data_IF_546383296702
#
_entry.id   IF_546383296702
#
_cell.length_a   1.000
_cell.length_b   1.000
_cell.length_c   1.000
_cell.angle_alpha   90.00
_cell.angle_beta   90.00
_cell.angle_gamma   90.00
#
_symmetry.space_group_name_H-M   'P 1'
#
loop_
_entity.id
_entity.type
_entity.pdbx_description
1 polymer ?
#
# COMPACT_ATOMS: atom_id res chain seq x y z
N UNK A 1 12.12 8.37 14.04
CA UNK A 1 11.48 8.19 12.82
C UNK A 1 9.93 9.05 13.42
N UNK A 2 9.56 9.99 12.11
CA UNK A 2 8.76 10.86 12.75
C UNK A 2 7.20 10.36 11.68
N UNK A 3 6.95 9.56 10.97
CA UNK A 3 5.83 9.25 9.79
C UNK A 3 6.19 7.85 9.01
N UNK A 4 5.30 6.99 8.81
CA UNK A 4 5.34 6.33 7.58
C UNK A 4 4.82 6.60 6.42
N UNK A 5 4.95 6.51 5.09
CA UNK A 5 4.41 6.87 4.16
C UNK A 5 4.01 5.86 3.19
N UNK A 6 3.16 5.48 2.51
CA UNK A 6 2.52 4.02 1.76
C UNK A 6 2.83 4.94 0.64
N UNK A 7 3.21 4.24 -0.72
CA UNK A 7 2.66 4.59 -1.89
C UNK A 7 2.73 3.46 -2.55
N UNK A 8 1.92 3.54 -3.69
CA UNK A 8 2.22 2.76 -4.92
C UNK A 8 3.72 2.49 -5.54
N UNK A 9 4.43 1.86 -5.92
CA UNK A 9 5.69 2.21 -6.52
C UNK A 9 5.98 2.97 -7.32
N UNK A 10 4.84 3.66 -8.47
CA UNK A 10 5.35 4.51 -8.99
C UNK A 10 4.79 6.00 -8.57
N UNK A 11 4.63 5.51 -7.13
CA UNK A 11 4.66 7.20 -6.18
C UNK A 11 3.23 7.68 -5.99
N UNK A 12 1.99 6.66 -6.59
CA UNK A 12 0.62 7.06 -6.79
C UNK A 12 -0.21 6.83 -5.23
N UNK A 13 -0.16 8.26 -4.84
CA UNK A 13 -1.39 7.73 -3.61
C UNK A 13 -2.26 6.90 -3.73
N UNK A 14 -3.13 7.11 -4.84
CA UNK A 14 -4.39 6.45 -5.02
C UNK A 14 -4.96 6.10 -6.06
N UNK A 15 -3.81 4.98 -6.70
CA UNK A 15 -4.10 4.18 -7.52
C UNK A 15 -4.87 3.17 -8.09
N UNK A 16 -5.38 3.17 -9.29
CA UNK A 16 -6.41 2.61 -9.57
C UNK A 16 -5.98 0.88 -10.31
N UNK A 17 -6.49 0.11 -9.82
CA UNK A 17 -5.73 -1.20 -9.96
C UNK A 17 -7.26 -2.33 -10.90
N UNK A 18 -6.40 -3.07 -11.98
CA UNK A 18 -7.90 -3.65 -12.82
C UNK A 18 -8.29 -5.27 -11.70
N UNK A 19 -9.46 -5.25 -11.42
CA UNK A 19 -9.59 -6.35 -10.95
C UNK A 19 -8.33 -7.97 -11.15
N UNK A 20 -7.41 -8.70 -10.65
CA UNK A 20 -6.94 -9.54 -11.11
C UNK A 20 -5.76 -9.05 -11.70
N UNK A 21 -5.27 -7.75 -11.77
CA UNK A 21 -4.30 -7.18 -11.72
C UNK A 21 -3.31 -7.08 -10.14
N UNK A 22 -1.91 -6.78 -9.72
CA UNK A 22 -1.38 -6.47 -8.95
C UNK A 22 -0.57 -5.22 -8.98
N UNK A 23 -0.16 -4.52 -8.15
CA UNK A 23 -0.12 -3.59 -7.78
C UNK A 23 0.86 -3.51 -6.82
N UNK A 24 2.51 -3.24 -6.83
CA UNK A 24 3.55 -3.29 -6.29
C UNK A 24 3.89 -1.58 -5.28
N UNK A 25 3.79 -1.88 -4.14
CA UNK A 25 3.21 -0.88 -2.92
C UNK A 25 5.05 -0.55 -2.52
N UNK A 26 4.82 0.71 -2.07
CA UNK A 26 6.78 1.33 -1.58
C UNK A 26 6.40 1.70 0.22
N UNK A 27 6.92 1.57 0.81
CA UNK A 27 7.14 2.50 2.18
C UNK A 27 8.35 3.33 2.77
N UNK A 28 8.00 4.20 2.77
CA UNK A 28 9.19 5.41 2.68
C UNK A 28 8.89 6.15 4.83
N UNK A 29 9.99 5.74 5.74
CA UNK A 29 9.95 6.16 6.83
C UNK A 29 10.66 7.69 6.37
N UNK A 30 10.30 8.83 7.04
CA UNK A 30 10.25 10.06 7.07
C UNK A 30 10.94 10.20 8.79
N UNK A 31 12.54 10.36 8.99
CA UNK A 31 13.60 11.15 10.00
C UNK A 31 13.15 12.09 10.52
N UNK A 32 13.24 12.66 11.57
CA UNK A 32 12.61 14.09 12.26
C UNK A 32 13.62 15.23 11.65
N UNK A 33 15.20 14.74 10.73
CA UNK A 33 15.88 15.58 10.15
C UNK A 33 15.14 15.36 8.73
N UNK A 34 14.22 14.84 8.33
CA UNK A 34 13.65 15.10 7.61
C UNK A 34 13.66 14.28 6.30
N UNK A 35 14.96 13.27 6.44
CA UNK A 35 15.68 12.50 5.86
C UNK A 35 14.68 11.23 5.68
N UNK A 36 14.63 10.80 4.33
CA UNK A 36 13.45 9.41 4.19
C UNK A 36 14.24 8.61 3.69
N UNK A 37 14.08 7.26 4.16
CA UNK A 37 15.05 5.78 4.08
C UNK A 37 13.39 5.31 3.75
N UNK A 38 14.21 4.40 2.27
CA UNK A 38 12.91 3.07 1.46
C UNK A 38 13.13 2.53 2.46
N UNK A 39 11.86 1.89 3.13
CA UNK A 39 12.09 1.00 4.07
C UNK A 39 10.62 -0.34 3.51
N UNK A 40 10.03 -0.17 2.29
CA UNK A 40 9.39 -1.31 1.49
C UNK A 40 9.35 -2.77 2.16
N UNK A 41 10.91 -3.12 1.95
CA UNK A 41 11.86 -4.51 2.76
C UNK A 41 11.31 -4.73 3.95
N UNK A 42 11.49 -4.00 4.70
CA UNK A 42 11.10 -3.94 6.03
C UNK A 42 9.77 -3.82 6.85
N UNK A 43 8.97 -3.00 6.06
CA UNK A 43 7.48 -2.77 6.12
C UNK A 43 6.81 -3.56 6.64
N UNK A 44 6.01 -4.37 7.24
CA UNK A 44 4.83 -5.03 7.11
C UNK A 44 3.37 -4.76 6.57
N UNK A 45 3.33 -4.59 5.41
CA UNK A 45 2.10 -4.03 4.97
C UNK A 45 1.09 -4.98 4.94
N UNK A 46 -0.25 -4.75 5.48
CA UNK A 46 -1.82 -5.61 5.72
C UNK A 46 -2.65 -4.89 5.32
N UNK A 47 -3.66 -5.83 4.26
CA UNK A 47 -4.92 -4.85 3.60
C UNK A 47 -5.94 -5.03 4.80
N UNK A 48 -6.97 -4.30 5.14
CA UNK A 48 -8.24 -4.07 6.05
C UNK A 48 -9.34 -5.17 4.76
N UNK A 49 -9.13 -4.69 3.76
CA UNK A 49 -10.11 -5.65 2.43
C UNK A 49 -9.62 -6.07 2.14
N UNK A 50 -9.17 -7.38 2.78
CA UNK A 50 -8.97 -8.86 1.78
C UNK A 50 -9.82 -9.69 1.07
N UNK A 51 -11.39 -9.05 1.41
CA UNK A 51 -12.27 -9.43 0.20
C UNK A 51 -12.77 -8.25 -1.38
N UNK A 52 -11.41 -7.78 -1.03
CA UNK A 52 -11.39 -6.64 -2.40
C UNK A 52 -9.35 -6.38 -2.73
N UNK A 53 -8.74 -6.39 -2.10
CA UNK A 53 -7.51 -6.64 -2.05
C UNK A 53 -6.59 -7.36 -1.45
N UNK A 54 -5.84 -8.04 -1.65
CA UNK A 54 -5.15 -9.58 -0.95
C UNK A 54 -3.70 -8.60 -1.16
N UNK A 55 -2.60 -8.15 0.42
CA UNK A 55 -1.27 -8.44 0.31
C UNK A 55 -0.34 -9.25 0.71
N UNK A 56 0.13 -9.75 -0.13
CA UNK A 56 1.91 -10.21 0.20
C UNK A 56 2.44 -9.61 -0.07
N UNK A 57 3.43 -9.49 1.23
CA UNK A 57 4.46 -8.52 0.78
C UNK A 57 4.74 -7.28 1.10
N UNK A 58 4.87 -6.99 -0.04
CA UNK A 58 4.64 -5.62 -0.99
C UNK A 58 4.14 -5.61 -2.09
N UNK A 59 2.84 -6.94 -2.90
CA UNK A 59 2.52 -6.83 -3.82
C UNK A 59 1.11 -6.76 -3.02
N UNK A 60 -0.06 -5.97 -4.03
CA UNK A 60 -1.13 -5.91 -3.85
C UNK A 60 -1.39 -7.03 -4.73
N UNK A 61 -2.44 -7.65 -4.71
CA UNK A 61 -3.28 -8.33 -5.72
C UNK A 61 -5.03 -7.75 -5.51
N UNK A 62 -5.34 -7.40 -6.89
CA UNK A 62 -6.41 -6.86 -6.75
C UNK A 62 -7.68 -8.38 -6.85
N UNK A 63 -8.36 -8.66 -6.06
CA UNK A 63 -9.24 -9.72 -5.75
C UNK A 63 -10.58 -9.19 -6.69
N UNK A 64 -11.35 -8.45 -6.25
CA UNK A 64 -12.61 -8.09 -6.69
C UNK A 64 -12.90 -6.62 -6.86
N UNK A 65 -14.00 -5.77 -7.47
CA UNK A 65 -13.94 -4.41 -7.59
C UNK A 65 -14.38 -3.71 -6.95
N UNK A 66 -13.93 -2.40 -5.75
CA UNK A 66 -14.34 -1.94 -4.86
C UNK A 66 -13.11 -0.78 -4.29
N UNK A 67 -13.45 -0.37 -2.73
CA UNK A 67 -11.73 0.23 -2.32
C UNK A 67 -11.56 -0.68 -1.24
N UNK A 68 -10.06 -0.56 -1.25
CA UNK A 68 -9.22 -1.31 -0.46
C UNK A 68 -8.54 -0.42 0.40
N UNK A 69 -8.10 -0.48 1.71
CA UNK A 69 -7.68 0.23 2.70
C UNK A 69 -6.33 -0.65 3.12
N UNK A 70 -5.21 -0.01 2.78
CA UNK A 70 -3.74 -1.19 2.99
C UNK A 70 -2.90 0.08 4.43
N UNK A 71 -2.59 -0.68 5.02
CA UNK A 71 -1.88 -0.57 6.02
C UNK A 71 -0.28 -0.40 6.21
N UNK A 72 0.57 -0.24 6.54
CA UNK A 72 1.81 -0.27 6.62
C UNK A 72 2.49 0.05 7.96
N UNK A 73 3.08 -1.42 8.96
CA UNK A 73 3.80 -1.54 10.02
C UNK A 73 5.53 -1.35 10.06
N UNK A 74 6.03 -0.05 10.31
CA UNK A 74 7.40 -0.33 10.40
C UNK A 74 8.11 0.76 11.71
N UNK A 75 9.12 -0.29 12.47
CA UNK A 75 9.69 -0.22 13.35
C UNK A 75 8.81 0.75 14.46
N UNK A 76 8.02 -0.07 14.65
CA UNK A 76 6.18 0.41 16.05
C UNK A 76 5.41 1.50 15.55
N UNK A 77 5.98 2.06 14.06
CA UNK A 77 4.83 3.01 13.70
C UNK A 77 4.06 2.46 12.52
N UNK A 78 2.78 3.12 12.66
CA UNK A 78 1.48 2.36 11.57
C UNK A 78 1.30 3.45 10.21
N UNK A 79 1.33 3.32 8.95
CA UNK A 79 1.25 4.25 7.91
C UNK A 79 -0.19 4.88 7.82
N UNK A 80 -0.71 5.81 7.61
CA UNK A 80 -2.40 6.06 7.32
C UNK A 80 -2.89 5.49 6.27
N UNK A 81 -4.40 4.57 6.24
CA UNK A 81 -4.58 4.34 5.08
C UNK A 81 -4.45 4.48 4.09
N UNK A 82 -4.12 3.65 3.32
CA UNK A 82 -3.22 3.86 1.30
C UNK A 82 -4.59 3.25 1.12
N UNK A 83 -5.79 3.63 0.25
CA UNK A 83 -6.93 3.49 -0.42
C UNK A 83 -6.56 3.23 -1.92
N UNK A 84 -7.00 2.10 -1.67
CA UNK A 84 -6.68 1.52 -3.23
C UNK A 84 -7.79 1.16 -3.99
N UNK A 85 -7.79 1.61 -5.23
CA UNK A 85 -9.28 1.66 -5.89
C UNK A 85 -9.07 0.55 -7.26
N UNK A 86 -10.07 -0.34 -6.68
CA UNK A 86 -10.01 -1.90 -7.67
C UNK A 86 -11.07 -1.56 -8.89
N UNK A 87 -10.99 -1.46 -10.30
CA UNK A 87 -12.23 -1.62 -11.04
C UNK A 87 -12.54 -2.73 -11.47
N UNK A 88 -13.69 -3.23 -11.86
CA UNK A 88 -13.95 -4.85 -12.60
C UNK A 88 -13.05 -4.42 -13.43
N UNK A 89 -12.96 -5.69 -14.48
CA UNK A 89 -12.54 -5.74 -16.22
C UNK A 89 -13.73 -5.36 -16.67
N UNK A 90 -12.88 -4.54 -17.83
CA UNK A 90 -14.23 -3.90 -19.03
C UNK A 90 -14.32 -5.53 -19.63
N UNK A 91 -15.33 -5.95 -19.42
CA UNK A 91 -16.01 -7.37 -20.39
C UNK A 91 -16.77 -7.14 -21.70
#
# INVERSE_FOLDING_TARGET
MTAVAVTAADGNTKPSVVQGATLALKATATHADETTVDVTMQATFSSKDVGVATVDGRTLTAVKAGSARITASYGGATSPDFAVTVTAPSS
#
